data_IF_286165465332
#
_entry.id   IF_286165465332
#
_cell.length_a   1.000
_cell.length_b   1.000
_cell.length_c   1.000
_cell.angle_alpha   90.00
_cell.angle_beta   90.00
_cell.angle_gamma   90.00
#
_symmetry.space_group_name_H-M   'P 1'
#
loop_
_entity.id
_entity.type
_entity.pdbx_description
1 polymer ?
#
# COMPACT_ATOMS: atom_id res chain seq x y z
N UNK A 1 16.69 -60.22 -6.97
CA UNK A 1 17.35 -59.32 -8.11
C UNK A 1 15.98 -58.22 -8.22
N UNK A 2 15.56 -57.15 -7.30
CA UNK A 2 16.22 -56.30 -7.27
C UNK A 2 16.62 -55.58 -8.17
N UNK A 3 16.12 -54.05 -7.88
CA UNK A 3 15.72 -53.09 -6.77
C UNK A 3 14.92 -52.17 -7.64
N UNK A 4 14.22 -51.25 -7.31
CA UNK A 4 12.91 -50.26 -7.31
C UNK A 4 13.39 -48.83 -7.96
N UNK A 5 12.82 -48.33 -8.87
CA UNK A 5 13.65 -46.87 -9.13
C UNK A 5 12.90 -45.61 -8.34
N UNK A 6 13.58 -45.15 -7.64
CA UNK A 6 12.98 -44.35 -6.60
C UNK A 6 12.99 -42.80 -6.95
N UNK A 7 11.57 -42.19 -6.47
CA UNK A 7 11.43 -41.20 -5.63
C UNK A 7 12.73 -40.19 -6.28
N UNK A 8 11.72 -38.80 -7.00
CA UNK A 8 12.40 -37.32 -7.23
C UNK A 8 11.98 -36.58 -6.25
N UNK A 9 11.55 -36.30 -5.15
CA UNK A 9 11.35 -34.86 -3.99
C UNK A 9 12.01 -33.79 -4.70
N UNK A 10 11.44 -33.16 -5.31
CA UNK A 10 11.92 -31.36 -5.38
C UNK A 10 12.30 -31.04 -3.77
N UNK A 11 13.63 -31.51 -3.34
CA UNK A 11 14.02 -30.87 -2.14
C UNK A 11 14.79 -29.13 -2.68
N UNK A 12 13.56 -28.11 -2.33
CA UNK A 12 14.10 -26.69 -3.20
C UNK A 12 14.77 -26.28 -1.55
N UNK A 13 16.26 -25.85 -1.71
CA UNK A 13 17.07 -25.21 -0.30
C UNK A 13 16.31 -24.17 -0.11
N UNK A 14 16.09 -23.89 1.32
CA UNK A 14 16.05 -22.85 1.81
C UNK A 14 17.41 -21.85 1.97
N UNK A 15 17.54 -21.00 1.72
CA UNK A 15 18.90 -19.93 2.14
C UNK A 15 18.04 -18.50 2.11
N UNK A 16 17.25 -18.14 3.23
CA UNK A 16 17.66 -16.70 3.58
C UNK A 16 19.61 -16.50 3.88
N UNK A 17 19.71 -14.98 4.49
CA UNK A 17 19.15 -13.36 4.00
C UNK A 17 20.25 -12.81 3.54
N UNK A 18 19.39 -11.18 2.97
CA UNK A 18 20.38 -10.27 2.64
C UNK A 18 20.09 -9.29 3.50
N UNK A 19 20.92 -9.11 4.58
CA UNK A 19 20.36 -7.86 5.49
C UNK A 19 21.14 -6.74 4.96
N UNK A 20 20.38 -5.28 5.81
CA UNK A 20 21.22 -4.32 5.37
C UNK A 20 21.84 -3.09 4.22
N UNK A 21 20.67 -2.00 3.74
CA UNK A 21 20.94 -0.78 3.16
C UNK A 21 20.48 -0.04 3.76
N UNK A 22 20.38 1.07 5.41
CA UNK A 22 20.56 2.36 5.51
C UNK A 22 19.45 3.08 5.18
N UNK A 23 18.63 2.49 6.68
CA UNK A 23 17.46 2.86 7.35
C UNK A 23 18.56 4.53 8.28
N UNK A 24 18.75 5.33 7.54
CA UNK A 24 19.16 6.51 8.23
C UNK A 24 19.50 7.68 7.65
N UNK A 25 17.90 8.35 8.32
CA UNK A 25 17.93 9.81 8.37
C UNK A 25 16.96 9.99 9.31
N UNK A 26 16.99 9.88 10.93
CA UNK A 26 15.73 10.30 11.77
C UNK A 26 16.66 11.34 12.19
N UNK A 27 15.96 12.67 12.78
CA UNK A 27 16.17 13.77 13.51
C UNK A 27 17.17 15.09 13.02
N UNK A 28 16.39 15.77 12.34
CA UNK A 28 17.00 17.38 13.14
C UNK A 28 15.95 17.52 13.49
N UNK A 29 15.97 17.89 14.82
CA UNK A 29 15.39 19.24 15.76
C UNK A 29 14.79 20.08 15.57
N UNK A 30 14.13 20.34 16.02
CA UNK A 30 13.04 21.64 16.15
C UNK A 30 13.10 22.21 17.82
N UNK A 31 13.70 22.98 18.07
CA UNK A 31 13.54 23.11 19.77
C UNK A 31 12.56 24.13 19.95
N UNK A 32 11.64 24.18 20.48
CA UNK A 32 10.18 24.85 21.08
C UNK A 32 8.77 25.19 20.74
N UNK A 33 8.30 23.87 19.91
CA UNK A 33 6.73 24.07 19.99
C UNK A 33 6.10 23.36 20.85
N UNK A 34 6.21 24.37 21.96
CA UNK A 34 5.09 24.17 23.11
C UNK A 34 4.04 23.62 22.53
N UNK A 35 3.60 22.77 22.77
CA UNK A 35 2.01 22.01 22.32
C UNK A 35 1.26 22.76 23.86
N UNK A 36 0.58 23.79 23.59
CA UNK A 36 -0.87 23.84 24.68
C UNK A 36 -1.73 23.23 23.43
N UNK A 37 -2.47 22.40 23.98
CA UNK A 37 -3.64 21.83 24.11
C UNK A 37 -4.67 22.82 23.85
N UNK A 38 -4.82 23.04 22.89
CA UNK A 38 -6.32 24.10 22.68
C UNK A 38 -7.22 22.87 21.75
N UNK A 39 -8.42 22.47 22.30
CA UNK A 39 -9.46 21.91 22.14
C UNK A 39 -9.95 22.96 20.97
N UNK A 40 -9.82 22.69 19.65
CA UNK A 40 -10.54 24.04 18.51
C UNK A 40 -11.73 23.03 18.78
N UNK A 41 -12.94 23.91 18.82
CA UNK A 41 -14.33 23.32 18.72
C UNK A 41 -14.29 23.23 16.86
N UNK A 42 -15.60 22.27 16.28
CA UNK A 42 -15.54 22.39 15.16
C UNK A 42 -16.39 23.17 14.51
N UNK A 43 -15.69 24.34 13.85
CA UNK A 43 -16.50 25.08 13.06
C UNK A 43 -17.11 24.22 11.86
N UNK A 44 -18.31 24.44 11.71
CA UNK A 44 -19.03 23.75 10.72
C UNK A 44 -18.80 24.63 9.34
N UNK A 45 -18.45 23.68 8.37
CA UNK A 45 -18.12 24.86 7.23
C UNK A 45 -18.22 23.32 6.16
N UNK A 46 -19.56 22.94 5.61
CA UNK A 46 -19.47 22.36 4.75
C UNK A 46 -18.24 22.03 4.00
N UNK A 47 -17.70 20.49 3.85
CA UNK A 47 -17.03 20.13 2.71
C UNK A 47 -16.60 18.47 3.19
N UNK A 48 -17.34 17.67 2.71
CA UNK A 48 -16.96 16.35 3.12
C UNK A 48 -15.55 16.14 2.44
N UNK A 49 -14.73 16.59 3.17
CA UNK A 49 -12.80 16.10 2.75
C UNK A 49 -13.10 15.03 3.71
N UNK A 50 -12.89 13.46 2.90
CA UNK A 50 -12.57 12.36 3.30
C UNK A 50 -11.89 11.76 4.21
N UNK A 51 -11.87 11.77 5.65
CA UNK A 51 -10.96 11.44 6.64
C UNK A 51 -10.46 10.23 5.84
N UNK A 52 -9.09 10.21 5.44
CA UNK A 52 -8.57 9.28 4.95
C UNK A 52 -7.91 8.78 6.41
N UNK A 53 -7.61 7.29 6.44
CA UNK A 53 -7.02 6.06 7.18
C UNK A 53 -5.55 6.68 7.36
N UNK A 54 -4.62 6.42 8.37
CA UNK A 54 -3.35 6.44 8.31
C UNK A 54 -3.03 5.68 6.49
N UNK A 55 -3.12 3.70 7.25
CA UNK A 55 -2.96 3.30 5.94
C UNK A 55 -3.06 3.55 4.59
N UNK A 56 -5.24 4.18 4.45
CA UNK A 56 -5.30 4.58 3.34
C UNK A 56 -4.37 6.19 2.60
N UNK A 57 -3.53 6.83 3.32
CA UNK A 57 -2.95 7.93 3.36
C UNK A 57 -1.28 7.27 3.24
N UNK A 58 -0.47 6.36 3.59
CA UNK A 58 0.06 5.56 3.27
C UNK A 58 0.16 4.91 1.64
N UNK A 59 -0.79 4.48 1.17
CA UNK A 59 -1.43 3.78 -0.07
C UNK A 59 -1.44 4.86 -1.17
N UNK A 60 -1.84 6.22 -0.86
CA UNK A 60 -2.28 7.39 -1.48
C UNK A 60 -0.53 7.39 -1.78
N UNK A 61 -0.04 7.81 -0.62
CA UNK A 61 1.49 8.32 -0.86
C UNK A 61 2.49 7.35 -1.73
N UNK A 62 1.91 5.87 -1.57
CA UNK A 62 2.35 5.05 -2.31
C UNK A 62 2.42 5.29 -3.89
N UNK A 63 1.32 5.34 -4.11
CA UNK A 63 -0.14 5.74 -5.65
C UNK A 63 0.54 6.73 -6.23
N UNK A 64 0.82 8.15 -5.72
CA UNK A 64 1.19 9.23 -5.93
C UNK A 64 2.80 8.95 -6.74
N UNK A 65 3.75 8.59 -5.63
CA UNK A 65 5.03 8.36 -5.42
C UNK A 65 5.44 7.74 -6.83
N UNK A 66 4.41 5.93 -7.10
CA UNK A 66 5.08 5.19 -7.73
C UNK A 66 4.50 5.43 -9.22
N UNK A 67 3.34 6.24 -9.58
CA UNK A 67 3.19 6.42 -10.64
C UNK A 67 3.27 8.20 -10.67
N UNK A 68 3.98 8.66 -10.01
CA UNK A 68 4.53 9.87 -10.26
C UNK A 68 3.34 11.16 -10.79
N UNK A 69 2.33 10.82 -10.19
CA UNK A 69 1.13 11.39 -10.21
C UNK A 69 0.97 13.45 -9.63
N UNK A 70 0.44 13.77 -10.79
CA UNK A 70 0.40 15.77 -10.36
C UNK A 70 -0.44 16.28 -9.56
N UNK A 71 -0.92 15.13 -7.81
CA UNK A 71 -1.88 15.13 -6.94
C UNK A 71 -0.86 15.05 -5.61
N UNK A 72 -1.52 15.35 -4.65
CA UNK A 72 -1.33 14.82 -3.12
C UNK A 72 -1.71 14.41 -3.04
N UNK A 73 -1.03 13.09 -2.14
CA UNK A 73 -1.76 12.11 -1.35
C UNK A 73 -3.34 12.33 -0.46
N UNK A 74 -3.07 13.45 0.03
CA UNK A 74 -4.30 13.96 0.84
C UNK A 74 -5.42 13.92 0.24
N UNK A 75 -5.22 14.66 -1.27
CA UNK A 75 -5.89 15.18 -1.96
C UNK A 75 -6.82 14.13 -2.64
N UNK A 76 -6.16 12.93 -2.46
CA UNK A 76 -7.13 11.09 -2.94
C UNK A 76 -8.43 11.13 -2.44
N UNK A 77 -8.97 11.00 -3.15
CA UNK A 77 -10.28 10.65 -2.47
C UNK A 77 -10.46 9.30 -2.21
N UNK A 78 -10.63 8.85 -1.27
CA UNK A 78 -10.46 7.44 -0.54
C UNK A 78 -11.33 6.48 -1.14
N UNK A 79 -13.11 7.22 -1.69
CA UNK A 79 -13.82 5.99 -2.29
C UNK A 79 -14.70 6.61 -3.65
N UNK A 80 -12.99 7.10 -4.20
CA UNK A 80 -13.64 7.89 -6.08
C UNK A 80 -12.39 6.47 -6.41
N UNK A 81 -13.47 6.51 -8.01
CA UNK A 81 -12.81 5.41 -8.82
C UNK A 81 -11.17 5.38 -8.97
N UNK A 82 -10.31 4.13 -8.97
CA UNK A 82 -8.85 4.86 -9.05
C UNK A 82 -8.72 4.31 -10.60
N UNK A 83 -9.93 3.85 -10.88
CA UNK A 83 -9.52 3.83 -12.74
C UNK A 83 -10.47 4.64 -12.93
N UNK A 84 -10.34 5.04 -15.14
CA UNK A 84 -10.81 5.99 -15.68
C UNK A 84 -11.01 7.00 -14.76
N UNK A 85 -12.42 7.17 -14.65
CA UNK A 85 -12.99 9.08 -14.05
C UNK A 85 -12.62 9.05 -12.97
N UNK A 86 -12.15 8.48 -11.90
CA UNK A 86 -11.53 8.58 -10.97
C UNK A 86 -9.90 9.17 -10.58
N UNK A 87 -9.15 8.62 -9.98
CA UNK A 87 -7.66 8.76 -10.46
C UNK A 87 -7.09 8.69 -11.67
N UNK A 88 -7.77 8.19 -12.87
CA UNK A 88 -6.93 8.47 -13.97
C UNK A 88 -6.23 7.28 -14.25
N UNK A 89 -6.24 6.25 -13.48
CA UNK A 89 -5.24 5.24 -13.88
C UNK A 89 -5.51 4.03 -15.03
N UNK A 90 -4.29 4.07 -15.56
CA UNK A 90 -4.52 2.89 -16.51
C UNK A 90 -4.29 1.43 -16.19
N UNK A 91 -4.93 0.41 -17.04
CA UNK A 91 -4.64 -1.47 -16.59
C UNK A 91 -3.00 -1.38 -16.53
N UNK A 92 -1.86 -0.31 -16.88
CA UNK A 92 -0.71 -0.39 -16.73
C UNK A 92 -0.09 -0.46 -15.05
N UNK A 93 -0.98 0.89 -14.80
CA UNK A 93 -0.50 1.64 -13.38
C UNK A 93 -0.84 0.65 -12.36
N UNK A 94 -2.47 -0.01 -12.99
CA UNK A 94 -2.79 -0.95 -11.72
C UNK A 94 -1.57 -2.04 -11.14
N UNK A 95 -1.13 -2.50 -12.54
CA UNK A 95 -0.21 -3.84 -12.72
C UNK A 95 0.96 -3.01 -11.35
N UNK A 96 1.58 -1.65 -11.85
CA UNK A 96 2.80 -1.45 -11.15
C UNK A 96 2.18 -1.42 -9.74
N UNK A 97 1.16 -0.87 -9.31
CA UNK A 97 1.05 -0.59 -7.70
C UNK A 97 0.94 -1.78 -7.39
N UNK A 98 0.07 -3.12 -7.91
CA UNK A 98 -0.09 -4.27 -7.16
C UNK A 98 1.85 -4.97 -7.17
N UNK A 99 2.40 -4.69 -7.81
CA UNK A 99 3.64 -5.34 -7.72
C UNK A 99 4.70 -4.71 -6.81
N UNK A 100 4.39 -2.93 -6.30
CA UNK A 100 4.88 -2.40 -5.13
C UNK A 100 4.31 -2.62 -3.86
N UNK A 101 3.06 -2.53 -3.84
CA UNK A 101 2.43 -3.34 -2.54
C UNK A 101 2.77 -4.64 -2.33
N UNK A 102 2.86 -5.57 -3.20
CA UNK A 102 3.33 -6.71 -2.85
C UNK A 102 4.60 -6.79 -2.39
N UNK A 103 5.48 -6.35 -2.76
CA UNK A 103 6.58 -5.85 -2.27
C UNK A 103 6.50 -5.26 -0.78
N UNK A 104 6.32 -4.26 -0.63
CA UNK A 104 6.25 -3.20 0.71
C UNK A 104 5.49 -4.12 1.82
N UNK A 105 4.44 -5.03 1.68
CA UNK A 105 3.40 -5.59 2.24
C UNK A 105 3.70 -7.11 2.70
N UNK A 106 4.17 -7.60 1.51
CA UNK A 106 4.83 -9.26 1.67
C UNK A 106 3.59 -10.42 0.98
N UNK A 107 2.58 -9.59 0.53
CA UNK A 107 1.56 -10.56 -0.36
C UNK A 107 1.47 -10.13 -1.46
N UNK A 108 0.67 -11.40 -2.24
CA UNK A 108 1.14 -11.13 -4.05
C UNK A 108 -0.71 -10.93 -4.25
N UNK A 109 -0.59 -9.61 -5.14
CA UNK A 109 -1.84 -9.01 -5.59
C UNK A 109 -1.86 -9.90 -7.05
N UNK A 110 -2.67 -10.85 -7.64
CA UNK A 110 -2.53 -11.37 -8.81
C UNK A 110 -3.21 -10.74 -9.97
N UNK A 111 -3.01 -10.35 -11.46
CA UNK A 111 -3.40 -9.77 -12.21
C UNK A 111 -4.57 -10.39 -12.58
N UNK A 112 -5.28 -11.68 -12.59
CA UNK A 112 -5.94 -12.98 -13.02
C UNK A 112 -6.72 -13.02 -12.03
N UNK A 113 -6.89 -12.03 -10.32
CA UNK A 113 -7.34 -12.73 -9.52
C UNK A 113 -9.16 -12.19 -10.30
N UNK A 114 -10.20 -12.39 -10.16
CA UNK A 114 -11.14 -11.56 -9.84
C UNK A 114 -11.89 -10.95 -9.06
N UNK A 115 -10.70 -10.93 -8.15
CA UNK A 115 -10.88 -9.92 -6.92
C UNK A 115 -9.95 -8.62 -6.81
N UNK A 116 -9.69 -8.38 -8.01
CA UNK A 116 -8.41 -7.30 -8.34
C UNK A 116 -8.95 -6.13 -8.86
N UNK A 117 -10.32 -6.82 -9.56
CA UNK A 117 -11.19 -5.62 -9.89
C UNK A 117 -11.77 -4.98 -9.07
N UNK A 118 -12.33 -5.46 -7.74
CA UNK A 118 -12.44 -5.09 -6.31
C UNK A 118 -11.81 -4.45 -5.52
N UNK A 119 -10.15 -5.23 -5.39
CA UNK A 119 -9.66 -4.84 -4.70
C UNK A 119 -9.04 -2.79 -4.77
N UNK A 120 -8.73 -3.01 -6.16
CA UNK A 120 -8.93 -1.72 -6.82
C UNK A 120 -10.01 -0.55 -7.67
N UNK A 121 -10.82 -1.00 -7.10
CA UNK A 121 -12.07 -0.19 -7.73
C UNK A 121 -12.07 0.69 -6.92
N UNK A 122 -11.30 1.36 -5.34
CA UNK A 122 -11.00 2.59 -4.82
C UNK A 122 -9.81 2.20 -3.99
N UNK A 123 -9.42 3.65 -3.60
CA UNK A 123 -8.38 3.21 -2.15
C UNK A 123 -8.71 2.63 -1.03
N UNK A 124 -9.91 3.02 -0.38
CA UNK A 124 -10.50 2.17 0.19
C UNK A 124 -10.68 0.54 0.74
N UNK A 125 -10.82 0.21 -0.72
CA UNK A 125 -11.01 -1.42 -0.67
C UNK A 125 -9.50 -1.89 -0.85
N UNK A 126 -8.65 -1.03 -1.56
CA UNK A 126 -7.31 -1.62 -1.37
C UNK A 126 -6.49 -1.45 0.12
N UNK A 127 -6.91 -0.08 0.62
CA UNK A 127 -6.37 -0.15 1.77
C UNK A 127 -7.18 -1.50 2.77
N UNK A 128 -8.07 -1.50 2.97
CA UNK A 128 -8.93 -2.43 3.94
C UNK A 128 -8.53 -4.32 3.10
N UNK A 129 -8.20 -4.30 1.81
CA UNK A 129 -7.62 -5.36 1.55
C UNK A 129 -6.23 -5.73 1.82
N UNK A 130 -4.92 -4.72 1.60
CA UNK A 130 -3.95 -4.91 2.50
C UNK A 130 -4.18 -4.85 4.09
N UNK A 131 -4.46 -3.67 5.09
CA UNK A 131 -5.04 -3.98 5.94
C UNK A 131 -5.37 -5.73 6.52
N UNK A 132 -6.15 -6.58 6.32
CA UNK A 132 -6.54 -8.00 6.42
C UNK A 132 -5.40 -8.80 5.99
N UNK A 133 -4.45 -8.58 4.86
CA UNK A 133 -3.28 -9.24 4.71
C UNK A 133 -2.15 -8.97 4.92
N UNK A 134 -1.87 -7.45 5.84
CA UNK A 134 -0.60 -7.44 6.36
C UNK A 134 -0.05 -8.36 7.49
N UNK A 135 0.52 -8.92 7.73
CA UNK A 135 1.05 -9.80 8.42
C UNK A 135 2.19 -8.53 9.29
N UNK A 136 1.34 -7.66 10.08
CA UNK A 136 2.03 -6.94 11.19
C UNK A 136 2.72 -8.16 11.97
N UNK A 137 4.34 -7.37 11.93
CA UNK A 137 5.63 -8.39 12.69
C UNK A 137 5.06 -7.66 13.75
#
# INVERSE_FOLDING_TARGET
MGAPVGSKRAVYPRRAPIIRGLQRLFREIVPGVSVSSTPISPVTADGAASEQTPLELELATLLVESLNLEVAPADVEPNAPLYGEGLGLDSIDILEVALEVSRRYGFQLRSDDERNQQIFTSLRTLATHVAQNKTVD
#
